data_IF_808290955761
#
_entry.id   IF_808290955761
#
_cell.length_a   1.000
_cell.length_b   1.000
_cell.length_c   1.000
_cell.angle_alpha   90.00
_cell.angle_beta   90.00
_cell.angle_gamma   90.00
#
_symmetry.space_group_name_H-M   'P 1'
#
loop_
_entity.id
_entity.type
_entity.pdbx_description
1 polymer ?
#
# COMPACT_ATOMS: atom_id res chain seq x y z
N UNK A 1 11.46 -12.74 -15.74
CA UNK A 1 11.17 -13.25 -15.02
C UNK A 1 10.68 -13.52 -14.86
N UNK A 2 10.61 -13.68 -14.44
CA UNK A 2 9.99 -14.23 -14.12
C UNK A 2 9.30 -14.62 -12.80
N UNK A 3 9.77 -14.80 -12.39
CA UNK A 3 9.48 -14.71 -11.71
C UNK A 3 8.67 -14.44 -10.97
N UNK A 4 9.05 -14.38 -10.82
CA UNK A 4 8.24 -13.49 -10.21
C UNK A 4 6.66 -13.52 -9.87
N UNK A 5 6.67 -14.03 -10.81
CA UNK A 5 5.16 -14.39 -10.73
C UNK A 5 4.96 -15.08 -9.80
N UNK A 6 5.17 -15.91 -8.96
CA UNK A 6 4.86 -16.63 -8.36
C UNK A 6 4.91 -15.69 -7.15
N UNK A 7 4.17 -15.98 -6.24
CA UNK A 7 3.45 -14.50 -5.27
C UNK A 7 3.26 -13.94 -5.63
N UNK A 8 3.91 -13.08 -6.66
CA UNK A 8 3.49 -11.96 -6.70
C UNK A 8 2.15 -11.94 -7.56
N UNK A 9 0.92 -11.88 -6.64
CA UNK A 9 -0.64 -12.03 -7.39
C UNK A 9 -1.13 -10.67 -6.83
N UNK A 10 -1.11 -9.71 -7.61
CA UNK A 10 -2.08 -8.35 -7.01
C UNK A 10 -2.67 -7.86 -7.40
N UNK A 11 -3.26 -7.21 -6.84
CA UNK A 11 -4.38 -5.85 -7.90
C UNK A 11 -3.40 -5.06 -8.75
N UNK A 12 -1.81 -5.03 -8.43
CA UNK A 12 -1.13 -3.92 -9.56
C UNK A 12 -0.91 -4.50 -10.64
N UNK A 13 -1.28 -5.76 -10.42
CA UNK A 13 -1.27 -6.47 -12.20
C UNK A 13 -2.73 -6.15 -12.85
N UNK A 14 -3.88 -5.77 -12.20
CA UNK A 14 -5.02 -5.93 -12.77
C UNK A 14 -5.71 -4.65 -12.54
N UNK A 15 -5.25 -3.86 -11.56
CA UNK A 15 -5.96 -2.07 -11.31
C UNK A 15 -4.77 -0.93 -11.76
N UNK A 16 -5.00 -0.91 -12.82
CA UNK A 16 -4.59 0.24 -13.56
C UNK A 16 -3.79 1.25 -12.50
N UNK A 17 -4.85 1.86 -11.98
CA UNK A 17 -4.66 2.79 -10.98
C UNK A 17 -3.66 2.58 -9.68
N UNK A 18 -3.52 0.76 -9.62
CA UNK A 18 -2.42 0.74 -8.63
C UNK A 18 -1.36 0.59 -9.24
N UNK A 19 -1.15 0.27 -10.29
CA UNK A 19 -0.04 -0.34 -11.65
C UNK A 19 1.19 1.17 -11.30
N UNK A 20 0.23 2.27 -11.82
CA UNK A 20 0.53 3.46 -12.03
C UNK A 20 1.11 4.05 -10.71
N UNK A 21 0.63 3.84 -9.51
CA UNK A 21 1.00 4.45 -8.30
C UNK A 21 2.40 3.43 -8.28
N UNK A 22 2.05 2.09 -8.08
CA UNK A 22 3.70 1.79 -8.19
C UNK A 22 4.87 2.42 -8.85
N UNK A 23 4.57 2.29 -10.19
CA UNK A 23 5.37 2.23 -10.74
C UNK A 23 6.00 3.53 -10.22
N UNK A 24 5.60 5.11 -10.31
CA UNK A 24 5.85 5.68 -9.90
C UNK A 24 6.33 6.35 -8.59
N UNK A 25 6.19 5.12 -7.62
CA UNK A 25 7.01 5.04 -6.05
C UNK A 25 8.18 3.93 -6.19
N UNK A 26 7.96 2.89 -7.12
CA UNK A 26 9.37 2.27 -6.81
C UNK A 26 10.80 3.02 -7.26
N UNK A 27 11.82 2.30 -7.27
CA UNK A 27 12.96 2.65 -7.72
C UNK A 27 13.33 2.07 -9.04
N UNK A 28 14.24 1.97 -9.56
CA UNK A 28 14.67 1.27 -11.03
C UNK A 28 15.37 -0.56 -9.97
N UNK A 29 15.55 -0.52 -9.21
CA UNK A 29 16.59 -1.32 -8.83
C UNK A 29 15.51 -2.24 -7.64
N UNK A 30 14.51 -1.73 -7.56
CA UNK A 30 13.78 -2.10 -6.37
C UNK A 30 13.11 -3.53 -6.88
N UNK A 31 12.25 -4.47 -6.05
CA UNK A 31 11.81 -5.25 -6.13
C UNK A 31 10.28 -5.65 -5.66
N UNK A 32 9.09 -6.08 -6.08
CA UNK A 32 7.83 -6.05 -5.26
C UNK A 32 7.94 -7.73 -5.02
N UNK A 33 7.88 -7.80 -3.78
CA UNK A 33 7.97 -9.18 -3.22
C UNK A 33 7.08 -9.88 -3.13
N UNK A 34 5.76 -9.35 -2.56
CA UNK A 34 4.48 -9.50 -2.79
C UNK A 34 3.19 -8.36 -2.65
N UNK A 35 1.93 -8.38 -2.93
CA UNK A 35 1.47 -7.38 -2.81
C UNK A 35 0.00 -8.30 -2.22
N UNK A 36 0.08 -8.02 -0.85
CA UNK A 36 -1.53 -7.97 -0.25
C UNK A 36 -2.72 -6.79 -0.64
N UNK A 37 -4.16 -6.92 -1.09
CA UNK A 37 -5.15 -6.96 -1.59
C UNK A 37 -6.28 -6.71 -0.86
N UNK A 38 -6.57 -5.01 -0.55
CA UNK A 38 -7.76 -5.28 0.27
C UNK A 38 -9.04 -4.60 -0.84
N UNK A 39 -9.62 -3.66 -0.33
CA UNK A 39 -11.13 -3.19 -0.75
C UNK A 39 -10.59 -2.08 -1.07
N UNK A 40 -11.80 -2.11 -2.56
CA UNK A 40 -11.30 -0.89 -3.09
C UNK A 40 -9.54 -0.61 -3.85
N UNK A 41 -9.02 -1.33 -4.09
CA UNK A 41 -8.06 -1.30 -4.89
C UNK A 41 -7.02 -1.00 -4.02
N UNK A 42 -7.21 -0.92 -2.50
CA UNK A 42 -5.75 -0.64 -2.03
C UNK A 42 -4.88 -1.82 -1.09
N UNK A 43 -3.71 -1.23 -1.16
CA UNK A 43 -3.18 -2.14 -1.35
C UNK A 43 -1.50 -2.04 -0.58
N UNK A 44 -0.90 -3.08 -0.15
CA UNK A 44 0.05 -3.40 0.62
C UNK A 44 0.91 -4.27 -0.17
N UNK A 45 2.29 -3.41 -0.04
CA UNK A 45 3.49 -3.77 -1.20
C UNK A 45 4.56 -4.30 -0.22
N UNK A 46 4.85 -5.21 -0.49
CA UNK A 46 6.02 -5.54 0.24
C UNK A 46 7.14 -5.53 -0.56
N UNK A 47 8.30 -4.38 -0.51
CA UNK A 47 9.26 -4.32 -1.21
C UNK A 47 10.70 -5.19 -0.67
N UNK A 48 11.93 -4.90 -1.15
CA UNK A 48 13.15 -5.11 -0.47
C UNK A 48 12.88 -4.83 0.99
N UNK A 49 13.35 -3.46 1.32
CA UNK A 49 13.54 -2.76 2.55
C UNK A 49 12.65 -1.51 2.67
N UNK A 50 11.38 -2.04 2.24
CA UNK A 50 10.09 -0.71 3.09
C UNK A 50 8.75 -1.37 2.43
N UNK A 51 7.63 -1.32 2.71
CA UNK A 51 6.55 -1.32 2.70
C UNK A 51 6.16 0.04 1.72
N UNK A 52 5.23 -0.28 0.99
CA UNK A 52 4.33 0.73 0.09
C UNK A 52 2.66 0.38 0.51
N UNK A 53 2.19 1.68 1.63
CA UNK A 53 0.68 1.61 1.38
C UNK A 53 0.36 2.28 0.13
N UNK A 54 -0.76 1.33 -0.60
CA UNK A 54 -1.03 2.30 -2.22
C UNK A 54 -2.65 2.40 -1.94
N UNK A 55 -2.91 3.78 -1.74
CA UNK A 55 -4.65 3.92 -2.04
C UNK A 55 -4.72 4.71 -3.38
N UNK A 56 -4.99 4.24 -4.12
CA UNK A 56 -5.63 4.93 -5.43
C UNK A 56 -6.95 5.70 -5.15
N UNK A 57 -7.37 6.64 -5.71
CA UNK A 57 -8.19 7.63 -5.01
C UNK A 57 -8.72 8.16 -6.61
N UNK A 58 -9.40 9.01 -6.10
CA UNK A 58 -9.87 10.29 -6.44
C UNK A 58 -9.49 11.99 -6.23
N UNK A 59 -9.36 12.29 -7.24
CA UNK A 59 -8.64 14.02 -6.56
C UNK A 59 -10.23 14.77 -7.33
N UNK A 60 -10.98 15.02 -6.29
CA UNK A 60 -12.45 16.17 -6.95
C UNK A 60 -13.06 15.04 -8.03
N UNK A 61 -13.19 13.43 -7.55
CA UNK A 61 -14.14 13.53 -9.15
C UNK A 61 -13.28 12.93 -10.26
N UNK A 62 -12.12 13.13 -10.19
CA UNK A 62 -11.32 12.53 -11.14
C UNK A 62 -11.17 10.88 -10.68
N UNK A 63 -11.13 10.15 -11.39
CA UNK A 63 -9.90 9.07 -11.49
C UNK A 63 -8.91 8.82 -11.24
N UNK A 64 -8.00 9.72 -11.63
CA UNK A 64 -6.63 9.56 -11.38
C UNK A 64 -6.04 10.10 -10.51
N UNK A 65 -5.39 9.54 -9.57
CA UNK A 65 -4.51 10.05 -8.80
C UNK A 65 -4.75 8.72 -7.10
N UNK A 66 -4.00 9.47 -5.97
CA UNK A 66 -4.06 8.64 -4.92
C UNK A 66 -2.69 8.91 -3.90
N UNK A 67 -2.31 8.17 -2.96
CA UNK A 67 -1.55 8.30 -2.39
C UNK A 67 -0.29 6.91 -2.00
N UNK A 68 0.87 7.20 -1.89
CA UNK A 68 1.51 5.98 -1.72
C UNK A 68 2.27 6.30 -0.53
N UNK A 69 1.91 5.39 0.12
CA UNK A 69 2.64 5.73 1.90
C UNK A 69 3.88 4.82 1.60
N UNK A 70 5.47 5.62 1.68
CA UNK A 70 6.46 4.41 2.12
C UNK A 70 7.11 4.46 3.43
N UNK A 71 6.90 3.05 3.99
CA UNK A 71 7.50 3.07 4.94
C UNK A 71 8.45 1.96 5.30
N UNK A 72 9.58 2.12 6.15
CA UNK A 72 10.68 1.55 5.85
C UNK A 72 10.42 0.72 6.90
N UNK A 73 11.03 -0.65 7.12
CA UNK A 73 11.04 -1.83 7.57
C UNK A 73 11.44 -1.54 8.90
N UNK A 74 12.56 -0.69 8.96
CA UNK A 74 13.28 -0.54 10.50
C UNK A 74 12.11 0.79 11.29
N UNK A 75 11.75 1.27 10.85
CA UNK A 75 10.51 2.57 11.15
C UNK A 75 8.93 1.66 11.73
N UNK A 76 8.86 0.70 11.54
CA UNK A 76 7.49 -0.09 11.76
C UNK A 76 7.78 -0.80 13.05
N UNK A 77 7.05 -0.17 13.96
CA UNK A 77 7.04 -0.82 15.53
C UNK A 77 5.70 -2.27 15.34
N UNK A 78 5.01 -2.39 14.81
CA UNK A 78 3.97 -3.29 14.90
C UNK A 78 3.28 -3.62 13.89
N UNK A 79 2.61 -4.21 13.55
CA UNK A 79 1.51 -4.61 12.50
C UNK A 79 0.24 -5.58 12.81
N UNK A 80 -0.96 -4.77 12.83
CA UNK A 80 -2.09 -4.88 13.85
C UNK A 80 -3.29 -5.50 12.93
N UNK A 81 -3.70 -6.49 12.98
CA UNK A 81 -4.97 -6.81 12.59
C UNK A 81 -6.35 -6.82 13.29
N UNK A 82 -7.66 -5.84 13.09
CA UNK A 82 -8.60 -5.60 13.52
C UNK A 82 -9.45 -6.37 12.77
N UNK A 83 -10.42 -6.71 13.74
CA UNK A 83 -11.64 -7.58 12.92
C UNK A 83 -12.54 -6.66 13.28
N UNK A 84 -13.57 -5.91 12.49
CA UNK A 84 -14.44 -4.86 12.80
C UNK A 84 -15.70 -6.10 11.75
N UNK A 85 -17.02 -5.76 12.03
CA UNK A 85 -18.16 -6.55 11.96
C UNK A 85 -18.44 -6.90 10.45
N UNK A 86 -18.11 -5.67 9.82
CA UNK A 86 -18.30 -5.53 8.33
C UNK A 86 -16.47 -5.98 8.08
N UNK A 87 -15.58 -5.74 8.14
CA UNK A 87 -14.23 -5.40 7.32
C UNK A 87 -13.43 -5.62 8.47
N UNK A 88 -12.08 -6.20 7.95
CA UNK A 88 -11.24 -6.34 8.76
C UNK A 88 -10.09 -5.17 8.46
N UNK A 89 -9.23 -4.32 8.68
CA UNK A 89 -7.96 -3.74 8.57
C UNK A 89 -6.37 -4.09 9.06
N UNK A 90 -5.70 -3.81 8.08
CA UNK A 90 -4.55 -4.04 8.37
C UNK A 90 -4.09 -2.56 8.51
N UNK A 91 -3.18 -2.60 10.45
CA UNK A 91 -2.61 -1.49 10.38
C UNK A 91 -1.23 -1.49 10.45
N UNK A 92 -0.41 -0.30 10.12
CA UNK A 92 1.17 -0.34 10.19
C UNK A 92 1.40 0.60 11.44
N UNK A 93 2.10 0.28 12.28
CA UNK A 93 2.24 1.28 13.44
C UNK A 93 3.89 1.61 12.83
N UNK A 94 4.24 3.16 12.80
CA UNK A 94 5.66 2.90 12.44
C UNK A 94 5.69 4.83 12.82
N UNK A 95 7.04 4.46 13.23
CA UNK A 95 7.47 5.98 13.63
C UNK A 95 7.53 6.91 12.83
N UNK A 96 8.21 6.80 11.65
CA UNK A 96 7.84 7.91 10.29
C UNK A 96 7.66 6.61 9.21
N UNK A 97 7.61 7.47 8.23
CA UNK A 97 6.95 6.98 6.76
C UNK A 97 6.70 8.56 6.26
N UNK A 98 6.41 8.38 4.82
CA UNK A 98 6.07 9.29 3.91
C UNK A 98 5.29 8.86 2.74
N UNK A 99 4.62 10.17 2.61
CA UNK A 99 3.14 9.93 2.11
C UNK A 99 3.34 10.92 0.62
N UNK A 100 3.41 10.11 -0.07
CA UNK A 100 3.69 10.71 -2.07
C UNK A 100 2.22 10.95 -2.21
N UNK A 101 1.78 12.25 -2.68
CA UNK A 101 0.83 12.16 -3.58
C UNK A 101 0.60 12.52 -4.58
N UNK A 102 -0.38 11.72 -5.16
CA UNK A 102 -0.03 11.21 -7.02
C UNK A 102 -1.08 12.12 -8.11
N UNK A 103 -1.30 13.10 -8.57
CA UNK A 103 -2.45 13.66 -9.54
C UNK A 103 -2.03 13.11 -11.08
N UNK A 104 -2.88 12.96 -12.01
CA UNK A 104 -2.91 12.85 -13.40
C UNK A 104 -2.64 14.53 -13.70
N UNK A 105 -2.06 14.58 -14.35
CA UNK A 105 -1.92 15.67 -14.90
C UNK A 105 -2.97 16.23 -15.42
N UNK A 106 -3.75 15.09 -16.60
CA UNK A 106 -4.56 15.42 -17.54
C UNK A 106 -5.75 16.87 -16.85
N UNK A 107 -5.70 16.25 -15.49
CA UNK A 107 -6.53 17.32 -14.45
C UNK A 107 -6.07 18.64 -14.11
N UNK A 108 -4.68 19.05 -14.52
CA UNK A 108 -4.29 19.97 -13.81
C UNK A 108 -5.23 21.29 -13.59
N UNK A 109 -4.41 22.32 -13.12
CA UNK A 109 -4.69 23.26 -12.72
C UNK A 109 -6.05 24.27 -11.73
N UNK A 110 -6.99 23.46 -12.23
CA UNK A 110 -7.63 24.29 -11.93
C UNK A 110 -8.07 23.33 -10.35
N UNK A 111 -7.67 22.58 -9.87
CA UNK A 111 -7.94 22.29 -8.69
C UNK A 111 -6.98 21.44 -8.28
N UNK A 112 -6.69 21.37 -6.93
CA UNK A 112 -5.65 20.67 -6.49
C UNK A 112 -6.05 20.12 -4.73
N UNK A 113 -6.35 19.05 -4.85
CA UNK A 113 -6.94 18.55 -3.81
C UNK A 113 -5.90 18.25 -2.82
N UNK A 114 -6.16 19.27 -1.59
CA UNK A 114 -5.64 18.87 -0.44
C UNK A 114 -4.89 17.49 -0.19
N UNK A 115 -4.08 16.63 0.71
CA UNK A 115 -3.90 15.62 0.65
C UNK A 115 -5.02 14.97 1.25
N UNK A 116 -5.48 15.91 2.41
CA UNK A 116 -6.47 15.43 3.56
C UNK A 116 -7.95 14.57 2.34
N UNK A 117 -8.02 15.03 1.13
CA UNK A 117 -8.92 14.80 0.52
C UNK A 117 -8.67 13.00 -0.37
N UNK A 118 -7.48 12.78 0.12
CA UNK A 118 -7.45 11.53 0.48
C UNK A 118 -7.47 10.78 1.13
N UNK A 119 -7.86 11.17 2.43
CA UNK A 119 -7.48 10.72 3.64
C UNK A 119 -9.42 10.82 3.88
N UNK A 120 -10.04 10.78 2.90
CA UNK A 120 -11.25 10.38 3.32
C UNK A 120 -11.34 8.88 3.55
N UNK A 121 -10.44 8.14 2.63
CA UNK A 121 -10.26 6.86 2.78
C UNK A 121 -9.58 6.17 4.18
N UNK A 122 -9.42 6.74 5.17
CA UNK A 122 -8.72 6.95 6.00
C UNK A 122 -7.41 6.65 6.46
N UNK A 123 -6.96 6.55 7.03
CA UNK A 123 -5.45 6.19 7.49
C UNK A 123 -4.83 5.87 6.58
N UNK A 124 -3.49 6.33 6.48
CA UNK A 124 -2.46 6.52 5.30
C UNK A 124 -1.69 5.08 5.38
N UNK A 125 -1.74 4.40 6.75
CA UNK A 125 -1.09 3.26 6.93
C UNK A 125 -1.37 2.36 7.34
N UNK A 126 -3.14 2.01 7.03
CA UNK A 126 -4.18 0.67 7.09
C UNK A 126 -4.80 0.68 5.76
N UNK A 127 -4.90 -0.47 5.76
CA UNK A 127 -5.90 -1.11 4.64
C UNK A 127 -7.13 -1.73 5.31
N UNK A 128 -8.40 -1.32 4.19
CA UNK A 128 -9.27 -2.51 4.62
C UNK A 128 -9.45 -3.17 3.80
N UNK A 129 -10.02 -4.17 4.81
CA UNK A 129 -9.29 -6.01 3.71
C UNK A 129 -10.61 -6.88 4.15
N UNK A 130 -11.60 -7.69 2.82
CA UNK A 130 -12.53 -8.54 3.89
C UNK A 130 -11.48 -9.46 5.03
N UNK A 131 -12.48 -10.48 5.53
CA UNK A 131 -12.26 -11.22 6.71
C UNK A 131 -11.58 -12.25 6.05
N UNK A 132 -12.38 -12.51 4.61
CA UNK A 132 -11.53 -13.98 3.89
C UNK A 132 -10.24 -13.71 3.13
N UNK A 133 -10.06 -12.34 2.92
CA UNK A 133 -8.79 -12.17 2.37
C UNK A 133 -7.70 -12.04 3.44
N UNK A 134 -8.46 -11.67 4.83
CA UNK A 134 -7.16 -11.38 5.48
C UNK A 134 -6.53 -12.69 5.47
N UNK A 135 -7.06 -13.53 6.38
CA UNK A 135 -7.01 -15.11 6.52
C UNK A 135 -5.73 -15.51 5.18
N UNK A 136 -5.97 -15.39 3.75
CA UNK A 136 -5.16 -15.58 3.40
C UNK A 136 -3.76 -14.70 3.15
N UNK A 137 -4.11 -13.53 3.72
CA UNK A 137 -2.78 -12.79 3.66
C UNK A 137 -2.25 -12.71 5.40
N UNK A 138 -2.06 -13.65 5.82
CA UNK A 138 -1.54 -14.16 7.03
C UNK A 138 -0.20 -14.58 6.90
N UNK A 139 -0.39 -15.66 6.09
CA UNK A 139 1.14 -16.02 6.11
C UNK A 139 2.16 -15.03 5.23
N UNK A 140 1.64 -13.92 5.09
CA UNK A 140 2.42 -12.75 3.62
C UNK A 140 2.76 -11.65 5.15
N UNK A 141 1.48 -11.75 6.06
CA UNK A 141 2.02 -10.50 7.07
C UNK A 141 3.09 -11.19 8.12
N UNK A 142 3.27 -12.79 8.12
CA UNK A 142 4.29 -13.07 9.01
C UNK A 142 5.82 -12.92 7.92
N UNK A 143 5.28 -12.58 6.72
CA UNK A 143 7.05 -12.69 6.01
C UNK A 143 7.80 -11.33 6.79
N UNK A 144 6.26 -9.87 6.79
CA UNK A 144 6.34 -9.03 6.60
C UNK A 144 7.24 -8.51 8.06
N UNK A 145 6.17 -9.56 8.89
CA UNK A 145 7.23 -9.29 10.53
C UNK A 145 8.61 -9.23 10.31
N UNK A 146 8.66 -10.87 9.86
CA UNK A 146 10.38 -11.23 9.36
C UNK A 146 11.11 -10.42 8.86
N UNK A 147 10.83 -9.38 8.19
CA UNK A 147 12.07 -8.23 7.38
C UNK A 147 11.78 -7.36 8.11
N UNK A 148 10.59 -6.60 8.86
CA UNK A 148 10.95 -6.26 10.07
C UNK A 148 12.05 -6.59 11.11
N UNK A 149 11.56 -7.87 11.67
CA UNK A 149 12.81 -7.44 12.77
C UNK A 149 14.49 -8.39 11.95
N UNK A 150 14.26 -8.41 10.88
CA UNK A 150 15.76 -8.26 9.93
C UNK A 150 16.66 -6.86 10.04
N UNK A 151 15.62 -5.76 9.75
CA UNK A 151 15.55 -4.61 9.06
C UNK A 151 16.27 -3.87 10.78
N UNK A 152 15.86 -3.88 12.33
CA UNK A 152 15.60 -3.88 13.47
C UNK A 152 17.38 -4.29 14.17
N UNK A 153 17.21 -5.51 13.41
CA UNK A 153 18.61 -6.37 13.99
C UNK A 153 19.74 -6.08 12.89
N UNK A 154 19.44 -5.71 12.10
CA UNK A 154 20.74 -5.68 11.27
C UNK A 154 21.15 -4.48 10.89
#
# INVERSE_FOLDING_TARGET
>A
MTQQKAGVQGPWLYDRRVRWLLELSINQDEHVRFGIEGIDGQCLMALDERLLVIKPGYVRGADFGGLATSIRYADIDSIETNVASSNSVIKINALDYQINESHNDIYQGNHIAPAKDFMLGGDPTSIPITRWALDKAKPYLYIIADLIGEAKNG
#
